data_IF_669029912640
#
_entry.id   IF_669029912640
#
_cell.length_a   1.000
_cell.length_b   1.000
_cell.length_c   1.000
_cell.angle_alpha   90.00
_cell.angle_beta   90.00
_cell.angle_gamma   90.00
#
_symmetry.space_group_name_H-M   'P 1'
#
loop_
_entity.id
_entity.type
_entity.pdbx_description
1 polymer ?
#
# COMPACT_ATOMS: atom_id res chain seq x y z
N UNK A 1 -21.87 1.00 16.17
CA UNK A 1 -21.14 1.72 17.25
C UNK A 1 -20.05 0.86 17.85
N UNK A 2 -20.35 -0.47 18.42
CA UNK A 2 -19.62 -1.20 18.56
C UNK A 2 -18.03 -1.68 18.13
N UNK A 3 -18.15 -2.32 16.80
CA UNK A 3 -17.30 -2.64 15.92
C UNK A 3 -16.47 -1.60 15.68
N UNK A 4 -16.70 -0.19 15.19
CA UNK A 4 -16.07 0.86 14.63
C UNK A 4 -14.64 1.17 16.10
N UNK A 5 -15.42 0.98 17.17
CA UNK A 5 -14.48 1.60 18.34
C UNK A 5 -12.85 0.32 18.72
N UNK A 6 -13.91 -0.63 18.70
CA UNK A 6 -12.77 -1.92 18.37
C UNK A 6 -11.58 -1.98 17.51
N UNK A 7 -11.73 -1.59 16.25
CA UNK A 7 -11.32 -1.46 15.12
C UNK A 7 -10.26 -0.16 15.29
N UNK A 8 -10.43 1.00 15.61
CA UNK A 8 -9.80 1.89 16.22
C UNK A 8 -8.39 1.66 17.25
N UNK A 9 -9.03 1.03 18.34
CA UNK A 9 -8.29 0.30 19.38
C UNK A 9 -7.51 -0.83 18.34
N UNK A 10 -7.51 -1.49 17.89
CA UNK A 10 -7.18 -2.55 17.32
C UNK A 10 -5.84 -1.81 15.97
N UNK A 11 -6.02 -1.03 15.65
CA UNK A 11 -5.61 -0.10 14.96
C UNK A 11 -3.99 0.42 15.69
N UNK A 12 -4.54 1.23 16.60
CA UNK A 12 -3.40 1.62 17.48
C UNK A 12 -2.59 0.80 18.56
N UNK A 13 -3.55 -0.57 18.50
CA UNK A 13 -2.78 -1.47 19.28
C UNK A 13 -0.91 -2.46 18.07
N UNK A 14 -2.18 -2.08 17.07
CA UNK A 14 -1.26 -2.66 15.62
C UNK A 14 -0.03 -1.70 15.45
N UNK A 15 -0.06 -0.15 15.62
CA UNK A 15 1.15 0.62 15.46
C UNK A 15 1.70 0.19 16.81
N UNK A 16 1.55 -0.14 17.59
CA UNK A 16 2.05 0.13 19.20
C UNK A 16 3.31 -1.85 18.97
N UNK A 17 2.67 -2.25 18.50
CA UNK A 17 3.19 -3.81 17.95
C UNK A 17 4.31 -3.63 16.32
N UNK A 18 4.24 -2.40 16.39
CA UNK A 18 5.12 -2.35 14.73
C UNK A 18 6.41 -1.59 15.50
N UNK A 19 6.25 -1.28 16.80
CA UNK A 19 7.55 -0.89 17.73
C UNK A 19 8.43 0.30 16.83
N UNK A 20 7.83 1.10 15.79
CA UNK A 20 8.63 2.08 14.51
C UNK A 20 8.04 3.36 14.69
N UNK A 21 8.83 4.58 16.06
CA UNK A 21 7.55 5.52 16.12
C UNK A 21 6.46 5.71 16.59
N UNK A 22 5.55 4.37 17.39
CA UNK A 22 4.61 4.35 17.70
C UNK A 22 3.50 5.64 17.74
N UNK A 23 3.96 6.21 18.83
CA UNK A 23 3.28 7.96 19.45
C UNK A 23 3.51 8.76 18.05
N UNK A 24 4.70 9.10 17.19
CA UNK A 24 4.38 9.46 15.57
C UNK A 24 3.28 9.14 14.83
N UNK A 25 3.88 7.96 14.72
CA UNK A 25 2.24 7.11 13.28
C UNK A 25 1.38 7.28 13.80
N UNK A 26 1.14 6.93 15.16
CA UNK A 26 0.00 7.36 16.05
C UNK A 26 -0.51 8.48 15.47
N UNK A 27 -0.62 9.68 16.27
CA UNK A 27 -0.56 10.70 15.75
C UNK A 27 -0.96 11.42 14.82
N UNK A 28 0.02 10.82 13.65
CA UNK A 28 -0.28 11.44 12.56
C UNK A 28 -1.42 10.31 11.44
N UNK A 29 -2.02 9.13 12.00
CA UNK A 29 -2.57 8.53 11.57
C UNK A 29 -3.86 9.40 11.80
N UNK A 30 -4.08 9.52 13.22
CA UNK A 30 -5.37 10.03 14.51
C UNK A 30 -5.60 11.23 12.99
N UNK A 31 -4.67 12.03 13.54
CA UNK A 31 -4.71 13.67 12.49
C UNK A 31 -5.57 13.18 10.57
N UNK A 32 -4.80 12.14 10.08
CA UNK A 32 -5.11 12.46 8.80
C UNK A 32 -6.64 11.72 8.42
N UNK A 33 -6.94 10.02 9.54
CA UNK A 33 -8.40 10.09 9.95
C UNK A 33 -10.05 10.53 10.36
N UNK A 34 -8.95 11.88 11.07
CA UNK A 34 -10.14 13.00 11.90
C UNK A 34 -11.46 12.16 12.37
N UNK A 35 -12.30 12.77 12.19
CA UNK A 35 -13.65 11.97 12.78
C UNK A 35 -14.21 10.66 11.97
N UNK A 36 -13.57 10.06 11.28
CA UNK A 36 -14.33 8.95 10.76
C UNK A 36 -13.77 7.78 10.90
N UNK A 37 -14.54 6.90 11.20
CA UNK A 37 -14.50 5.50 11.45
C UNK A 37 -13.99 4.99 10.98
N UNK A 38 -13.18 4.07 11.67
CA UNK A 38 -12.21 3.06 10.68
C UNK A 38 -12.42 1.16 10.41
N UNK A 39 -12.67 1.51 9.48
CA UNK A 39 -13.55 -0.07 8.77
C UNK A 39 -12.76 -0.86 8.48
N UNK A 40 -11.18 -0.61 8.05
CA UNK A 40 -10.37 -2.09 8.58
C UNK A 40 -9.06 -0.90 7.98
N UNK A 41 -7.74 -1.97 8.47
CA UNK A 41 -6.37 -1.19 8.78
C UNK A 41 -5.77 -2.18 8.24
N UNK A 42 -4.14 -2.04 7.83
CA UNK A 42 -3.32 -3.14 7.74
C UNK A 42 -2.11 -1.92 8.25
N UNK A 43 -1.32 -2.55 9.61
CA UNK A 43 0.09 -2.14 9.77
C UNK A 43 0.79 -2.75 9.53
N UNK A 44 2.50 -2.25 8.21
CA UNK A 44 3.18 -3.09 7.91
C UNK A 44 4.24 -2.16 8.32
N UNK A 45 6.06 -3.14 8.62
CA UNK A 45 6.47 -2.40 9.41
C UNK A 45 7.55 -2.88 8.26
N UNK A 46 8.26 -2.54 7.22
CA UNK A 46 9.29 -2.88 6.19
C UNK A 46 10.82 -2.39 6.46
N UNK A 47 11.34 -3.83 6.63
CA UNK A 47 13.09 -3.78 6.55
C UNK A 47 13.86 -3.73 5.46
N UNK A 48 13.99 -2.37 4.66
CA UNK A 48 14.73 -2.99 3.16
C UNK A 48 16.32 -2.45 3.88
N UNK A 49 17.39 -3.76 2.93
CA UNK A 49 18.44 -3.88 3.00
C UNK A 49 19.01 -3.30 1.65
N UNK A 50 19.56 -1.82 1.79
CA UNK A 50 19.99 -1.61 0.44
C UNK A 50 21.31 -1.86 0.68
N UNK A 51 22.82 -1.81 -0.19
CA UNK A 51 23.90 -2.16 -0.36
C UNK A 51 25.00 -1.01 0.60
N UNK A 52 24.49 -0.20 1.18
CA UNK A 52 24.99 0.75 2.51
C UNK A 52 23.72 1.52 3.43
N UNK A 53 22.79 1.05 3.57
CA UNK A 53 22.26 1.14 4.49
C UNK A 53 20.81 0.18 4.91
N UNK A 54 20.42 0.14 6.62
CA UNK A 54 19.49 -0.50 6.92
C UNK A 54 18.11 0.16 6.83
N UNK A 55 16.99 0.96 5.86
CA UNK A 55 16.00 1.67 5.84
C UNK A 55 14.98 0.59 6.59
N UNK A 56 14.23 1.09 7.89
CA UNK A 56 13.08 0.53 8.41
C UNK A 56 12.05 1.53 8.48
N UNK A 57 10.98 1.27 8.06
CA UNK A 57 9.67 2.01 7.15
C UNK A 57 8.93 1.77 7.96
N UNK A 58 7.49 1.78 8.21
CA UNK A 58 6.34 1.59 8.28
C UNK A 58 5.22 1.99 7.49
N UNK A 59 4.22 1.72 6.94
CA UNK A 59 3.53 2.01 6.04
C UNK A 59 2.24 1.32 6.76
N UNK A 60 1.45 2.23 7.13
CA UNK A 60 -0.28 2.28 7.77
C UNK A 60 -1.31 2.42 6.75
N UNK A 61 -1.80 1.71 6.04
CA UNK A 61 -3.19 1.72 5.75
C UNK A 61 -4.48 1.63 6.17
N UNK A 62 -5.18 2.61 5.90
CA UNK A 62 -6.73 2.96 6.60
C UNK A 62 -7.35 2.76 5.56
N UNK A 63 -8.70 2.33 5.99
CA UNK A 63 -9.95 2.41 4.86
C UNK A 63 -10.90 3.01 6.35
N UNK A 64 -11.73 4.08 5.42
CA UNK A 64 -12.83 4.52 6.09
C UNK A 64 -13.84 4.78 5.12
N UNK A 65 -15.05 5.07 5.46
CA UNK A 65 -16.40 4.51 4.64
C UNK A 65 -16.83 5.85 3.49
N UNK A 66 -15.48 6.95 3.46
CA UNK A 66 -15.19 7.73 2.15
C UNK A 66 -14.05 7.77 1.49
N UNK A 67 -12.58 7.39 2.22
CA UNK A 67 -11.60 7.45 1.92
C UNK A 67 -10.82 6.03 2.48
N UNK A 68 -9.15 6.37 1.53
CA UNK A 68 -8.81 5.30 1.91
C UNK A 68 -7.63 6.11 2.26
N UNK A 69 -6.63 6.24 3.51
CA UNK A 69 -5.40 6.81 3.58
C UNK A 69 -4.07 5.83 3.54
N UNK A 70 -3.27 6.43 2.94
CA UNK A 70 -1.82 6.01 3.87
C UNK A 70 -1.04 6.91 4.34
N UNK A 71 -0.35 5.89 5.89
CA UNK A 71 1.03 6.92 6.29
C UNK A 71 2.20 6.24 6.19
N UNK A 72 2.88 6.66 5.70
CA UNK A 72 4.47 6.30 5.64
C UNK A 72 5.13 7.20 6.63
N UNK A 73 5.78 6.23 7.67
CA UNK A 73 7.02 7.15 8.51
C UNK A 73 8.16 6.25 8.06
N UNK A 74 9.27 7.22 7.66
CA UNK A 74 10.25 6.26 7.73
C UNK A 74 11.71 7.24 8.15
N UNK A 75 12.87 6.90 8.45
CA UNK A 75 13.95 7.71 9.44
C UNK A 75 15.46 7.48 8.10
N UNK A 76 15.71 8.53 7.93
CA UNK A 76 16.79 9.45 7.99
C UNK A 76 18.11 9.50 8.87
N UNK A 77 18.93 8.44 8.86
CA UNK A 77 19.86 8.47 9.74
C UNK A 77 20.79 9.86 9.54
N UNK A 78 21.58 10.41 10.43
CA UNK A 78 22.34 11.46 10.53
C UNK A 78 23.18 11.32 9.80
N UNK A 79 23.73 12.63 9.13
CA UNK A 79 24.65 12.58 7.65
C UNK A 79 25.08 14.38 7.85
N UNK A 80 26.27 14.36 7.19
CA UNK A 80 26.57 15.83 6.89
C UNK A 80 25.95 17.06 7.04
N UNK A 81 24.56 16.56 6.42
CA UNK A 81 23.69 17.96 6.13
C UNK A 81 23.15 17.91 7.52
N UNK A 82 22.80 16.78 8.46
CA UNK A 82 21.92 16.80 9.57
C UNK A 82 22.44 15.98 11.02
N UNK A 83 23.08 16.85 11.61
CA UNK A 83 23.78 16.14 12.48
C UNK A 83 22.86 15.10 13.29
N UNK A 84 21.52 14.99 13.06
CA UNK A 84 20.73 14.20 14.36
C UNK A 84 19.84 13.29 13.33
N UNK A 85 19.11 12.26 13.50
CA UNK A 85 18.84 11.41 12.74
C UNK A 85 17.10 12.06 12.64
N UNK A 86 16.32 12.22 10.88
CA UNK A 86 15.02 12.59 10.73
C UNK A 86 14.16 11.31 10.67
N UNK A 87 12.88 12.05 11.22
CA UNK A 87 12.00 11.01 10.63
C UNK A 87 11.21 11.69 9.78
N UNK A 88 10.53 11.13 9.11
CA UNK A 88 9.14 12.05 8.09
C UNK A 88 8.38 10.86 7.37
N UNK A 89 7.09 11.31 7.95
CA UNK A 89 5.36 11.17 8.43
C UNK A 89 4.72 11.65 6.91
N UNK A 90 4.59 10.31 5.92
CA UNK A 90 3.77 11.61 4.70
C UNK A 90 2.58 10.65 4.91
N UNK A 91 1.72 11.52 4.41
CA UNK A 91 0.35 11.20 4.61
C UNK A 91 -1.01 11.38 3.33
N UNK A 92 -1.25 10.83 3.00
CA UNK A 92 -2.07 10.70 1.42
C UNK A 92 -3.46 9.96 1.69
N UNK A 93 -4.60 11.25 1.39
CA UNK A 93 -5.75 10.67 1.66
C UNK A 93 -6.40 10.77 -0.02
N UNK A 94 -6.71 9.23 -0.21
CA UNK A 94 -7.62 9.12 -1.54
C UNK A 94 -9.23 8.60 -1.15
N UNK A 95 -9.88 9.27 -2.16
CA UNK A 95 -11.39 9.46 -2.04
C UNK A 95 -11.74 7.98 -2.21
N UNK A 96 -12.67 6.80 -1.99
CA UNK A 96 -12.24 5.25 -2.16
C UNK A 96 -12.97 5.23 -3.59
N UNK A 97 -13.73 5.93 -4.46
CA UNK A 97 -14.27 6.11 -5.69
C UNK A 97 -12.84 6.99 -7.01
N UNK A 98 -11.91 7.32 -6.45
CA UNK A 98 -10.86 7.77 -7.06
C UNK A 98 -9.67 6.15 -7.27
N UNK A 99 -9.77 5.09 -6.40
CA UNK A 99 -9.02 4.03 -6.64
C UNK A 99 -9.32 3.55 -8.15
N UNK A 100 -8.79 3.23 -8.99
CA UNK A 100 -8.53 2.50 -10.29
C UNK A 100 -8.64 0.82 -10.54
N UNK A 101 -7.69 0.68 -9.10
CA UNK A 101 -7.35 -1.02 -9.37
C UNK A 101 -7.01 -1.39 -7.96
N UNK A 102 -7.65 -2.65 -7.67
CA UNK A 102 -7.22 -3.27 -6.37
C UNK A 102 -6.75 -4.85 -6.82
N UNK A 103 -5.18 -5.01 -6.49
CA UNK A 103 -4.52 -6.57 -7.72
C UNK A 103 -4.00 -6.74 -5.97
N UNK A 104 -4.46 -8.37 -6.23
CA UNK A 104 -4.17 -9.06 -5.10
C UNK A 104 -3.61 -9.84 -5.53
N UNK A 105 -2.32 -10.42 -5.44
CA UNK A 105 -1.88 -11.72 -5.82
C UNK A 105 -1.31 -12.73 -4.70
N UNK A 106 -1.26 -14.10 -4.91
CA UNK A 106 -1.35 -15.04 -3.36
C UNK A 106 -0.01 -15.90 -4.19
N UNK A 107 0.68 -16.39 -3.31
CA UNK A 107 1.43 -17.60 -3.60
C UNK A 107 1.31 -18.52 -2.65
N UNK A 108 1.22 -19.64 -2.82
CA UNK A 108 0.69 -21.14 -2.09
C UNK A 108 1.70 -21.68 -2.59
N UNK A 109 2.36 -22.90 -1.40
CA UNK A 109 2.96 -24.03 -1.80
C UNK A 109 2.35 -25.03 -1.60
N UNK A 110 2.93 -26.01 -2.77
CA UNK A 110 2.80 -27.64 -2.99
C UNK A 110 1.08 -27.20 -3.80
N UNK A 111 0.15 -26.26 -4.73
CA UNK A 111 -0.64 -26.31 -5.21
C UNK A 111 -1.48 -27.26 -5.09
N UNK A 112 -0.88 -28.88 -5.51
CA UNK A 112 -2.10 -29.90 -5.71
C UNK A 112 -2.75 -30.25 -4.54
N UNK A 113 -1.86 -29.64 -3.43
CA UNK A 113 -2.46 -30.39 -2.09
C UNK A 113 -3.75 -29.50 -1.06
N UNK A 114 -3.46 -28.56 -2.07
CA UNK A 114 -4.22 -27.15 -1.07
C UNK A 114 -5.56 -27.62 -0.69
N UNK A 115 -5.57 -27.39 0.27
CA UNK A 115 -6.66 -27.27 1.05
C UNK A 115 -7.54 -25.87 1.64
N UNK A 116 -9.01 -25.13 1.12
CA UNK A 116 -9.64 -24.17 1.53
C UNK A 116 -9.59 -23.54 2.74
N UNK A 117 -8.54 -22.15 2.89
CA UNK A 117 -8.93 -21.41 3.97
C UNK A 117 -7.22 -21.71 4.47
N UNK A 118 -6.20 -22.23 3.69
CA UNK A 118 -5.09 -22.04 3.80
C UNK A 118 -4.72 -20.99 3.84
N UNK A 119 -3.94 -20.67 4.46
CA UNK A 119 -2.57 -19.00 4.10
C UNK A 119 -1.69 -19.06 3.15
N UNK A 120 -1.92 -18.37 1.80
CA UNK A 120 -0.81 -17.88 1.14
C UNK A 120 0.61 -17.91 2.04
N UNK A 121 1.92 -18.46 1.44
CA UNK A 121 3.16 -17.61 1.64
C UNK A 121 3.68 -16.78 1.85
N UNK A 122 3.22 -15.84 0.63
CA UNK A 122 2.89 -14.27 0.57
C UNK A 122 1.56 -14.03 -0.23
N UNK A 123 1.72 -12.69 0.36
CA UNK A 123 0.78 -12.06 -1.06
C UNK A 123 1.51 -10.45 -1.37
N UNK A 124 1.03 -10.08 -2.23
CA UNK A 124 1.12 -9.11 -2.84
C UNK A 124 0.19 -8.02 -2.74
N UNK A 125 -0.29 -6.56 -2.21
CA UNK A 125 -1.45 -5.97 -2.92
C UNK A 125 -0.50 -4.80 -3.33
N UNK A 126 -1.43 -4.32 -4.33
CA UNK A 126 -1.04 -3.29 -5.26
C UNK A 126 -2.58 -2.59 -5.29
N UNK A 127 -2.40 -1.33 -5.38
CA UNK A 127 -3.48 -0.35 -5.25
C UNK A 127 -2.96 0.98 -5.87
N UNK A 128 -4.07 1.09 -7.04
CA UNK A 128 -4.24 1.79 -8.15
C UNK A 128 -4.65 2.97 -7.91
N UNK A 129 -4.31 4.43 -8.02
CA UNK A 129 -5.40 5.62 -7.43
C UNK A 129 -4.52 6.62 -8.94
N UNK A 130 -4.09 6.37 -9.67
CA UNK A 130 -2.85 7.21 -10.52
C UNK A 130 -2.90 8.55 -10.16
N UNK A 131 -2.50 9.35 -8.67
CA UNK A 131 -2.39 10.35 -8.72
C UNK A 131 -0.92 11.39 -9.27
N UNK A 132 -0.12 10.15 -9.88
CA UNK A 132 0.79 10.69 -10.37
C UNK A 132 1.01 9.42 -11.98
N UNK A 133 1.77 9.87 -12.91
CA UNK A 133 2.12 8.50 -13.31
C UNK A 133 3.01 9.25 -14.53
N UNK A 134 4.31 8.54 -14.61
CA UNK A 134 5.62 8.56 -15.00
C UNK A 134 5.03 7.94 -16.80
N UNK A 135 5.37 8.84 -17.41
CA UNK A 135 5.76 8.48 -19.14
C UNK A 135 6.94 8.48 -19.65
N UNK A 136 7.44 7.49 -19.56
CA UNK A 136 8.87 6.83 -20.42
C UNK A 136 8.60 6.85 -21.80
N UNK A 137 8.90 7.87 -22.51
CA UNK A 137 9.12 8.38 -24.59
C UNK A 137 10.26 7.46 -24.92
N UNK A 138 10.06 7.12 -26.28
CA UNK A 138 11.50 6.83 -26.62
C UNK A 138 10.70 6.66 -29.00
N UNK A 139 11.54 6.81 -29.82
CA UNK A 139 11.52 7.47 -30.52
C UNK A 139 11.14 6.06 -31.14
N UNK A 140 9.69 5.81 -31.95
CA UNK A 140 9.55 4.48 -32.54
C UNK A 140 10.15 3.85 -33.81
N UNK A 141 10.38 2.77 -33.95
CA UNK A 141 11.16 1.98 -34.45
C UNK A 141 10.52 1.30 -35.54
N UNK A 142 10.80 0.40 -36.60
CA UNK A 142 10.31 -0.32 -37.82
C UNK A 142 11.10 -0.93 -37.56
N UNK A 143 11.06 -2.64 -38.29
CA UNK A 143 12.03 -3.82 -38.43
C UNK A 143 12.95 -3.40 -38.86
N UNK A 144 12.67 -2.42 -40.41
CA UNK A 144 13.40 -1.84 -41.33
C UNK A 144 14.43 -1.44 -40.95
N UNK A 145 15.87 -1.81 -41.25
CA UNK A 145 17.26 -1.06 -41.06
C UNK A 145 17.30 0.29 -41.68
N UNK A 146 16.87 0.20 -43.18
CA UNK A 146 16.81 1.10 -44.06
C UNK A 146 15.69 2.45 -44.05
N UNK A 147 14.92 2.50 -43.16
CA UNK A 147 13.64 2.97 -43.09
C UNK A 147 14.11 4.54 -42.33
N UNK A 148 14.13 5.29 -43.25
CA UNK A 148 13.87 6.78 -42.46
C UNK A 148 13.09 7.68 -42.23
N UNK A 149 11.58 7.33 -42.20
CA UNK A 149 10.59 7.20 -41.93
C UNK A 149 10.03 7.90 -40.16
N UNK A 150 9.64 8.82 -40.08
CA UNK A 150 9.08 9.05 -38.60
C UNK A 150 8.00 8.48 -38.35
N UNK A 151 8.20 7.55 -37.18
CA UNK A 151 7.36 6.55 -36.72
C UNK A 151 6.66 7.39 -35.31
N UNK A 152 7.35 8.34 -34.57
CA UNK A 152 6.69 9.06 -33.87
C UNK A 152 7.50 8.74 -32.44
N UNK A 153 6.74 8.56 -31.66
CA UNK A 153 6.92 7.94 -30.14
C UNK A 153 5.91 6.77 -29.88
N UNK A 154 7.79 5.81 -28.90
CA UNK A 154 6.06 4.66 -28.60
C UNK A 154 7.00 5.05 -27.06
N UNK A 155 5.79 4.69 -26.20
CA UNK A 155 6.25 4.80 -24.46
C UNK A 155 5.52 3.81 -23.44
N UNK A 156 5.87 4.00 -22.73
CA UNK A 156 5.45 2.88 -21.37
C UNK A 156 4.86 4.13 -20.25
N UNK A 157 3.90 3.99 -19.82
CA UNK A 157 2.89 4.62 -18.77
C UNK A 157 3.57 3.65 -17.59
N UNK A 158 3.93 4.18 -15.89
CA UNK A 158 3.39 3.41 -14.72
C UNK A 158 2.47 4.35 -13.90
N UNK A 159 2.02 4.29 -13.48
CA UNK A 159 1.02 4.34 -12.15
C UNK A 159 1.68 4.74 -10.85
N UNK A 160 1.80 5.32 -10.17
CA UNK A 160 1.78 5.57 -9.36
C UNK A 160 0.98 4.43 -8.05
N UNK A 161 1.59 3.21 -7.69
CA UNK A 161 0.50 2.60 -7.24
C UNK A 161 1.53 1.96 -5.86
N UNK A 162 0.52 1.96 -5.18
CA UNK A 162 0.74 1.28 -3.53
C UNK A 162 1.42 -0.13 -3.89
N UNK A 163 2.20 -0.85 -3.78
CA UNK A 163 2.62 -2.02 -3.77
C UNK A 163 2.93 -2.32 -2.55
N UNK A 164 2.64 -3.40 -2.20
CA UNK A 164 2.78 -3.74 -0.35
C UNK A 164 2.90 -5.47 -0.46
N UNK A 165 4.20 -5.85 0.09
CA UNK A 165 4.36 -7.63 0.19
C UNK A 165 4.23 -7.66 1.55
N UNK A 166 3.40 -9.05 1.99
CA UNK A 166 3.74 -9.64 3.03
C UNK A 166 4.13 -10.84 2.92
N UNK A 167 4.93 -11.84 3.82
CA UNK A 167 5.20 -13.20 4.06
C UNK A 167 4.58 -13.82 4.65
N UNK A 168 4.40 -14.95 5.06
CA UNK A 168 4.18 -15.21 6.22
C UNK A 168 5.82 -15.67 7.08
N UNK A 169 6.51 -15.67 6.36
CA UNK A 169 7.84 -16.45 7.01
C UNK A 169 8.77 -15.41 7.40
N UNK A 170 8.63 -13.62 6.52
CA UNK A 170 8.78 -12.84 7.52
C UNK A 170 8.08 -12.06 8.36
N UNK A 171 6.64 -11.77 8.33
CA UNK A 171 6.17 -11.04 8.68
C UNK A 171 4.85 -11.93 9.60
N UNK A 172 4.59 -12.85 9.86
CA UNK A 172 4.32 -14.17 10.26
C UNK A 172 2.20 -13.81 9.69
N UNK A 173 1.82 -15.09 10.05
CA UNK A 173 0.34 -15.44 9.53
C UNK A 173 -0.42 -14.63 9.95
N UNK A 174 -0.70 -13.64 10.79
CA UNK A 174 -1.52 -12.52 11.76
C UNK A 174 -1.76 -11.84 10.62
N UNK A 175 -0.01 -11.18 10.02
CA UNK A 175 0.27 -10.00 9.26
C UNK A 175 -0.49 -10.42 7.96
N UNK A 176 -0.43 -12.06 7.64
CA UNK A 176 -0.73 -12.26 6.16
C UNK A 176 -2.37 -12.09 5.88
N UNK A 177 -3.28 -12.77 7.50
CA UNK A 177 -4.72 -12.89 7.47
C UNK A 177 -5.06 -11.65 7.71
N UNK A 178 -4.63 -10.45 8.22
CA UNK A 178 -4.67 -8.96 7.81
C UNK A 178 -4.64 -8.34 6.86
N UNK A 179 -3.49 -8.80 5.82
CA UNK A 179 -3.74 -7.89 4.60
C UNK A 179 -4.48 -8.81 3.31
N UNK A 180 -4.78 -9.62 4.06
CA UNK A 180 -6.11 -10.35 3.19
C UNK A 180 -7.43 -10.25 3.66
N UNK A 181 -7.46 -9.50 4.94
CA UNK A 181 -9.01 -9.01 5.03
C UNK A 181 -9.05 -7.78 4.82
N UNK A 182 -7.45 -6.87 4.90
CA UNK A 182 -7.58 -5.10 4.26
C UNK A 182 -8.15 -5.37 3.05
N UNK A 183 -7.48 -5.97 2.14
CA UNK A 183 -7.26 -5.64 0.50
C UNK A 183 -8.94 -6.72 0.20
N UNK A 184 -9.53 -7.37 0.78
CA UNK A 184 -11.31 -7.74 0.45
C UNK A 184 -11.97 -6.67 0.81
N UNK A 185 -12.08 -5.62 2.01
CA UNK A 185 -12.30 -4.60 2.61
C UNK A 185 -12.20 -3.19 1.24
N UNK A 186 -11.29 -3.21 1.31
CA UNK A 186 -11.06 -2.52 0.09
C UNK A 186 -11.44 -2.79 -1.09
N UNK A 187 -11.46 -3.25 -1.34
CA UNK A 187 -12.24 -4.45 -3.33
C UNK A 187 -13.68 -3.94 -2.79
N UNK A 188 -14.36 -4.53 -1.18
CA UNK A 188 -16.22 -4.54 -1.53
C UNK A 188 -16.27 -2.88 -1.28
N UNK A 189 -15.50 -1.84 -1.11
CA UNK A 189 -15.70 -0.60 -1.09
C UNK A 189 -15.96 0.22 -2.29
N UNK A 190 -14.33 -0.15 -2.97
CA UNK A 190 -14.65 0.36 -4.48
C UNK A 190 -15.56 0.13 -5.59
N UNK A 191 -16.02 -1.53 -5.12
CA UNK A 191 -17.20 -2.05 -6.18
C UNK A 191 -18.53 -1.26 -5.35
N UNK A 192 -18.75 -0.95 -4.13
CA UNK A 192 -19.44 -0.26 -3.39
C UNK A 192 -20.04 1.28 -4.12
N UNK A 193 -19.00 2.08 -4.45
CA UNK A 193 -18.62 3.16 -5.39
C UNK A 193 -19.47 3.08 -6.57
N UNK A 194 -19.21 2.28 -7.38
CA UNK A 194 -19.01 1.72 -8.53
C UNK A 194 -20.94 1.57 -9.25
N UNK A 195 -21.52 1.95 -8.46
CA UNK A 195 -23.20 1.92 -8.46
C UNK A 195 -23.71 2.92 -9.18
N UNK A 196 -23.98 2.83 -10.45
CA UNK A 196 -24.69 4.16 -11.23
C UNK A 196 -25.64 4.35 -10.89
N UNK A 197 -26.21 5.63 -10.23
CA UNK A 197 -27.75 6.06 -9.74
C UNK A 197 -28.16 6.25 -11.11
N UNK A 198 -29.25 4.75 -11.60
CA UNK A 198 -30.25 4.83 -12.66
C UNK A 198 -29.47 4.80 -13.87
N UNK A 199 -30.50 4.43 -14.72
CA UNK A 199 -31.41 4.21 -16.09
C UNK A 199 -32.65 3.89 -16.19
#
# INVERSE_FOLDING_TARGET
>A
MAKTGTTTQGLRAAIERSGYYPALVAEAVEAAVGGEPVASYLVHQETTFDANEVRRHVTVLVLTPTRFIVSHTDEQAADSGSPTALATTSTESVKTGRISSVVLSRVVANPESYTPGTLPREVVLTIGWGAVSRIDLEPAACGDPNCEADHGYTGSSTADDLSLRVSEAGDGPDTVRQALAFAQALSEATAATATPAGR
#
